data_IF_209616929989
#
_entry.id   IF_209616929989
#
_cell.length_a   1.000
_cell.length_b   1.000
_cell.length_c   1.000
_cell.angle_alpha   90.00
_cell.angle_beta   90.00
_cell.angle_gamma   90.00
#
_symmetry.space_group_name_H-M   'P 1'
#
loop_
_entity.id
_entity.type
_entity.pdbx_description
1 polymer ?
#
# COMPACT_ATOMS: atom_id res chain seq x y z
N UNK A 1 8.87 112.47 10.98
CA UNK A 1 9.09 111.55 11.78
C UNK A 1 8.19 110.85 12.68
N UNK A 2 7.89 109.88 12.94
CA UNK A 2 7.99 108.65 12.35
C UNK A 2 6.62 107.85 12.17
N UNK A 3 6.07 107.18 11.27
CA UNK A 3 5.12 106.27 11.37
C UNK A 3 5.26 104.58 12.01
N UNK A 4 4.22 104.80 12.25
CA UNK A 4 3.61 103.02 12.90
C UNK A 4 4.63 102.19 13.91
N UNK A 5 4.30 100.83 14.44
CA UNK A 5 2.80 100.36 14.22
C UNK A 5 1.79 99.84 14.86
N UNK A 6 0.59 99.60 14.54
CA UNK A 6 -0.14 99.02 14.91
C UNK A 6 0.28 97.47 15.32
N UNK A 7 -0.43 96.97 16.76
CA UNK A 7 0.27 95.80 17.04
C UNK A 7 -1.20 94.83 17.39
N UNK A 8 -1.50 94.09 16.07
CA UNK A 8 -2.45 93.07 15.77
C UNK A 8 -2.46 92.36 17.02
N UNK A 9 -2.47 92.47 18.52
CA UNK A 9 -3.11 91.22 18.59
C UNK A 9 -3.96 89.99 18.32
N UNK A 10 -3.30 88.97 17.92
CA UNK A 10 -3.50 87.29 17.62
C UNK A 10 -4.07 87.25 18.94
N UNK A 11 -5.74 87.09 18.63
CA UNK A 11 -6.26 86.58 19.51
C UNK A 11 -6.48 84.80 19.64
N UNK A 12 -5.37 84.68 20.15
CA UNK A 12 -5.32 83.17 21.22
C UNK A 12 -6.17 82.32 21.27
N UNK A 13 -6.39 81.52 20.50
CA UNK A 13 -7.36 80.31 20.35
C UNK A 13 -7.29 79.62 22.11
N UNK A 14 -8.14 79.41 22.78
CA UNK A 14 -8.97 79.19 23.82
C UNK A 14 -8.07 77.89 24.27
N UNK A 15 -7.56 77.33 25.50
CA UNK A 15 -7.21 76.08 25.87
C UNK A 15 -8.17 74.75 25.29
N UNK A 16 -9.49 75.31 25.99
CA UNK A 16 -10.58 74.50 25.87
C UNK A 16 -11.49 74.07 24.44
N UNK A 17 -10.92 75.10 23.38
CA UNK A 17 -11.24 74.45 22.52
C UNK A 17 -10.55 73.27 21.48
N UNK A 18 -9.02 73.24 21.67
CA UNK A 18 -7.62 72.38 21.55
C UNK A 18 -8.47 71.17 21.54
N UNK A 19 -8.82 71.44 23.59
CA UNK A 19 -9.07 69.84 23.86
C UNK A 19 -10.33 69.40 23.35
N UNK A 20 -11.12 70.11 22.99
CA UNK A 20 -12.13 69.80 22.79
C UNK A 20 -11.98 68.77 20.82
N UNK A 21 -11.88 69.79 20.43
CA UNK A 21 -10.89 68.90 19.08
C UNK A 21 -10.19 67.85 19.34
N UNK A 22 -9.20 67.19 20.07
CA UNK A 22 -8.74 66.74 20.65
C UNK A 22 -9.41 65.32 21.05
N UNK A 23 -10.63 65.46 21.93
CA UNK A 23 -11.59 64.25 22.11
C UNK A 23 -12.32 63.92 20.98
N UNK A 24 -13.35 64.47 20.19
CA UNK A 24 -13.43 64.75 18.84
C UNK A 24 -12.82 63.43 17.92
N UNK A 25 -11.04 63.88 18.05
CA UNK A 25 -10.39 63.06 17.22
C UNK A 25 -10.41 61.75 17.81
N UNK A 26 -9.90 61.46 19.33
CA UNK A 26 -9.74 60.35 20.20
C UNK A 26 -11.32 59.54 20.09
N UNK A 27 -12.33 60.13 19.84
CA UNK A 27 -13.37 59.24 19.35
C UNK A 27 -13.97 58.52 18.19
N UNK A 28 -13.47 59.19 16.98
CA UNK A 28 -13.50 59.02 15.69
C UNK A 28 -12.35 58.03 16.04
N UNK A 29 -11.17 57.85 16.31
CA UNK A 29 -10.25 56.81 15.88
C UNK A 29 -10.56 55.94 16.79
N UNK A 30 -11.12 55.73 17.89
CA UNK A 30 -11.99 54.67 18.91
C UNK A 30 -12.77 53.83 18.02
N UNK A 31 -13.79 54.53 17.39
CA UNK A 31 -14.58 53.75 16.91
C UNK A 31 -14.21 53.55 15.52
N UNK A 32 -13.23 54.11 15.02
CA UNK A 32 -12.43 53.08 13.41
C UNK A 32 -11.63 51.91 13.97
N UNK A 33 -11.04 51.98 15.38
CA UNK A 33 -10.65 50.82 15.91
C UNK A 33 -11.32 49.75 16.21
N UNK A 34 -12.80 50.32 17.17
CA UNK A 34 -13.75 49.28 16.99
C UNK A 34 -13.90 48.29 16.27
N UNK A 35 -14.46 49.35 14.93
CA UNK A 35 -14.94 48.52 13.78
C UNK A 35 -13.85 47.89 12.94
N UNK A 36 -12.65 47.97 13.07
CA UNK A 36 -11.66 47.48 12.81
C UNK A 36 -11.24 45.98 13.81
N UNK A 37 -11.72 45.72 15.03
CA UNK A 37 -12.23 44.78 15.75
C UNK A 37 -12.83 44.30 15.39
N UNK A 38 -14.22 44.64 15.29
CA UNK A 38 -15.50 43.80 15.09
C UNK A 38 -15.42 43.13 13.41
N UNK A 39 -14.85 43.71 12.48
CA UNK A 39 -13.94 42.94 11.08
C UNK A 39 -13.09 42.10 11.57
N UNK A 40 -11.99 42.37 11.90
CA UNK A 40 -11.14 40.99 12.40
C UNK A 40 -12.05 39.78 13.43
N UNK A 41 -12.47 40.27 14.16
CA UNK A 41 -13.58 38.71 15.30
C UNK A 41 -14.49 38.10 13.96
N UNK A 42 -14.89 38.77 13.24
CA UNK A 42 -15.88 37.87 11.78
C UNK A 42 -15.10 37.13 11.29
N UNK A 43 -13.65 37.55 10.53
CA UNK A 43 -12.97 36.83 9.85
C UNK A 43 -12.32 35.72 11.06
N UNK A 44 -11.86 35.97 11.88
CA UNK A 44 -11.89 34.89 12.79
C UNK A 44 -12.81 33.88 13.23
N UNK A 45 -13.65 33.94 13.10
CA UNK A 45 -14.93 32.74 13.19
C UNK A 45 -15.30 32.59 12.09
N UNK A 46 -15.30 33.03 11.14
CA UNK A 46 -15.19 32.54 10.06
C UNK A 46 -14.09 31.07 9.39
N UNK A 47 -12.92 31.75 9.88
CA UNK A 47 -11.66 31.38 9.74
C UNK A 47 -11.83 29.82 10.38
N UNK A 48 -11.78 30.03 11.84
CA UNK A 48 -12.14 28.74 12.98
C UNK A 48 -13.41 27.91 12.06
N UNK A 49 -14.82 28.42 11.59
CA UNK A 49 -15.69 26.99 10.91
C UNK A 49 -14.71 26.62 10.32
N UNK A 50 -14.33 27.18 8.93
CA UNK A 50 -13.73 26.74 8.19
C UNK A 50 -12.58 25.27 8.30
N UNK A 51 -12.09 25.99 9.51
CA UNK A 51 -10.80 24.91 10.10
C UNK A 51 -11.04 23.89 10.69
N UNK A 52 -12.64 23.95 11.40
CA UNK A 52 -13.35 22.87 12.09
C UNK A 52 -13.99 21.55 10.96
N UNK A 53 -14.42 22.53 9.92
CA UNK A 53 -14.93 21.54 8.58
C UNK A 53 -13.59 20.61 7.88
N UNK A 54 -12.36 21.48 7.87
CA UNK A 54 -11.20 21.00 6.97
C UNK A 54 -10.55 19.57 8.03
N UNK A 55 -10.64 20.14 9.69
CA UNK A 55 -10.43 18.76 10.35
C UNK A 55 -11.18 17.73 10.32
N UNK A 56 -13.03 17.98 10.08
CA UNK A 56 -13.79 17.04 9.95
C UNK A 56 -13.13 16.41 8.54
N UNK A 57 -13.05 16.71 7.76
CA UNK A 57 -13.32 16.18 5.99
C UNK A 57 -11.60 15.07 6.05
N UNK A 58 -10.63 16.14 7.32
CA UNK A 58 -9.41 15.15 7.12
C UNK A 58 -9.50 13.63 7.95
N UNK A 59 -10.09 13.86 9.12
CA UNK A 59 -10.86 12.56 9.41
C UNK A 59 -11.26 11.20 8.51
N UNK A 60 -12.19 12.08 7.97
CA UNK A 60 -12.94 11.12 7.23
C UNK A 60 -11.87 10.84 5.77
N UNK A 61 -11.32 11.32 5.84
CA UNK A 61 -10.23 11.06 4.19
C UNK A 61 -9.28 9.55 5.24
N UNK A 62 -8.29 10.22 6.30
CA UNK A 62 -7.98 9.06 7.05
C UNK A 62 -8.66 7.97 7.11
N UNK A 63 -9.29 7.88 7.74
CA UNK A 63 -10.47 6.79 7.68
C UNK A 63 -10.51 6.12 6.32
N UNK A 64 -11.30 6.44 5.39
CA UNK A 64 -11.17 6.23 3.98
C UNK A 64 -9.92 5.61 3.17
N UNK A 65 -8.60 5.91 3.30
CA UNK A 65 -7.50 5.78 3.53
C UNK A 65 -7.02 4.40 3.89
N UNK A 66 -7.06 4.35 5.35
CA UNK A 66 -7.25 2.90 6.27
C UNK A 66 -7.75 1.96 5.57
N UNK A 67 -9.48 2.03 5.73
CA UNK A 67 -9.98 1.30 4.96
C UNK A 67 -9.26 1.08 3.21
N UNK A 68 -8.88 1.35 2.39
CA UNK A 68 -8.65 1.20 0.94
C UNK A 68 -6.99 0.48 1.45
N UNK A 69 -6.32 0.82 2.13
CA UNK A 69 -5.15 -0.70 2.44
C UNK A 69 -5.12 -1.88 3.17
N UNK A 70 -6.14 -1.87 3.96
CA UNK A 70 -6.81 -2.86 4.33
C UNK A 70 -7.73 -3.68 3.32
N UNK A 71 -8.15 -3.35 2.65
CA UNK A 71 -8.98 -3.82 1.31
C UNK A 71 -7.69 -4.31 0.34
N UNK A 72 -6.63 -3.28 0.12
CA UNK A 72 -5.58 -4.00 -0.57
C UNK A 72 -4.68 -5.03 -0.06
N UNK A 73 -4.79 -5.17 1.07
CA UNK A 73 -3.61 -6.16 2.05
C UNK A 73 -4.35 -7.26 1.86
N UNK A 74 -5.70 -7.27 2.50
CA UNK A 74 -6.98 -8.36 2.36
C UNK A 74 -6.72 -9.04 0.50
N UNK A 75 -6.61 -8.35 -0.40
CA UNK A 75 -6.62 -9.25 -1.77
C UNK A 75 -5.38 -9.68 -2.09
N UNK A 76 -4.18 -8.93 -1.59
CA UNK A 76 -2.70 -9.67 -1.92
C UNK A 76 -2.90 -10.57 -1.03
N UNK A 77 -3.33 -10.33 0.26
CA UNK A 77 -3.39 -11.90 1.26
C UNK A 77 -4.16 -13.04 0.17
N UNK A 78 -5.31 -13.13 0.05
CA UNK A 78 -6.03 -13.92 -1.09
C UNK A 78 -5.23 -14.03 -2.01
N UNK A 79 -4.90 -13.71 -3.26
CA UNK A 79 -3.95 -14.23 -4.16
C UNK A 79 -2.63 -14.67 -4.15
N UNK A 80 -2.11 -14.62 -2.69
CA UNK A 80 -0.88 -15.19 -2.22
C UNK A 80 -1.38 -16.99 -1.70
N UNK A 81 -2.45 -17.01 -1.08
CA UNK A 81 -3.41 -18.20 -0.38
C UNK A 81 -3.80 -18.82 -1.69
N UNK A 82 -3.91 -18.31 -2.71
CA UNK A 82 -4.38 -18.96 -3.57
C UNK A 82 -2.93 -19.40 -5.15
N UNK A 83 -2.21 -18.76 -4.81
CA UNK A 83 -0.97 -18.88 -5.29
C UNK A 83 -0.49 -20.17 -4.37
N UNK A 84 -0.14 -20.07 -3.30
CA UNK A 84 0.60 -21.41 -2.36
C UNK A 84 -0.41 -22.68 -2.56
N UNK A 85 -1.74 -22.46 -2.57
CA UNK A 85 -2.37 -23.71 -2.98
C UNK A 85 -2.16 -24.76 -4.94
N UNK A 86 -1.70 -23.64 -5.77
CA UNK A 86 -2.09 -23.84 -6.79
C UNK A 86 -0.29 -24.46 -6.91
N UNK A 87 0.48 -23.80 -6.34
CA UNK A 87 2.14 -24.20 -6.11
C UNK A 87 2.32 -25.79 -4.93
N UNK A 88 1.42 -26.38 -4.14
CA UNK A 88 1.06 -27.38 -3.73
C UNK A 88 0.47 -28.45 -4.19
N UNK A 89 -0.50 -27.89 -5.50
CA UNK A 89 -0.90 -29.27 -5.48
C UNK A 89 0.52 -29.43 -7.50
N UNK A 90 0.90 -28.98 -7.84
CA UNK A 90 2.00 -28.79 -8.65
C UNK A 90 3.11 -29.35 -7.85
N UNK A 91 3.66 -29.50 -7.05
CA UNK A 91 4.67 -30.15 -6.55
C UNK A 91 4.33 -31.61 -5.95
N UNK A 92 2.88 -31.72 -5.67
CA UNK A 92 2.32 -33.02 -5.40
C UNK A 92 2.68 -33.83 -6.79
N UNK A 93 2.07 -33.40 -7.97
CA UNK A 93 2.22 -33.78 -9.24
C UNK A 93 3.42 -33.87 -9.55
N UNK A 94 3.99 -33.13 -9.48
CA UNK A 94 5.69 -33.21 -9.98
C UNK A 94 6.71 -34.40 -9.25
N UNK A 95 6.19 -34.73 -7.76
CA UNK A 95 6.50 -35.40 -6.70
C UNK A 95 6.02 -37.09 -7.98
N UNK A 96 4.38 -37.26 -7.94
CA UNK A 96 3.80 -38.60 -8.53
C UNK A 96 4.50 -38.60 -9.48
N UNK A 97 4.24 -37.67 -10.46
CA UNK A 97 5.30 -38.32 -12.01
C UNK A 97 6.41 -38.81 -11.99
N UNK A 98 7.27 -37.36 -11.33
CA UNK A 98 8.66 -37.97 -10.54
C UNK A 98 8.88 -39.43 -10.47
N UNK A 99 8.37 -39.84 -9.54
CA UNK A 99 7.75 -41.62 -8.71
C UNK A 99 7.70 -42.53 -9.97
N UNK A 100 6.66 -42.04 -10.63
CA UNK A 100 6.34 -43.39 -11.61
C UNK A 100 7.03 -42.97 -13.08
N UNK A 101 7.97 -42.49 -13.34
CA UNK A 101 8.90 -42.19 -14.33
C UNK A 101 10.19 -42.92 -13.54
N UNK A 102 10.64 -42.67 -12.60
CA UNK A 102 11.95 -43.19 -11.99
C UNK A 102 11.54 -44.84 -11.74
N UNK A 103 10.03 -45.10 -11.48
CA UNK A 103 9.55 -46.91 -11.42
C UNK A 103 9.60 -47.13 -13.18
N UNK A 104 9.35 -46.37 -14.06
CA UNK A 104 9.44 -46.62 -15.36
C UNK A 104 10.75 -46.93 -15.83
N UNK A 105 11.76 -46.34 -15.46
CA UNK A 105 13.45 -46.19 -15.82
C UNK A 105 13.43 -47.60 -15.05
N UNK A 106 13.17 -48.10 -14.03
CA UNK A 106 13.60 -49.64 -13.26
C UNK A 106 13.35 -50.44 -14.05
N UNK A 107 12.16 -50.38 -14.14
CA UNK A 107 11.52 -51.39 -15.30
C UNK A 107 11.91 -51.30 -16.44
N UNK A 108 12.30 -50.55 -17.14
CA UNK A 108 12.95 -50.66 -18.60
C UNK A 108 14.54 -51.26 -18.43
N UNK A 109 14.99 -50.53 -17.18
CA UNK A 109 16.36 -51.39 -16.95
C UNK A 109 16.35 -52.78 -17.20
N UNK A 110 15.55 -53.38 -16.33
CA UNK A 110 15.17 -54.79 -15.94
C UNK A 110 14.23 -55.49 -17.15
N UNK A 111 14.17 -54.37 -17.92
CA UNK A 111 13.98 -55.52 -19.56
C UNK A 111 15.16 -55.39 -20.30
N UNK A 112 15.97 -54.30 -20.33
CA UNK A 112 17.04 -54.78 -21.03
C UNK A 112 18.24 -55.74 -20.67
N UNK A 113 18.31 -55.53 -19.28
CA UNK A 113 19.26 -56.86 -18.59
C UNK A 113 18.82 -57.81 -19.44
N UNK A 114 17.31 -58.71 -18.99
CA UNK A 114 16.61 -59.54 -19.87
C UNK A 114 16.79 -60.01 -21.15
N UNK A 115 16.85 -59.01 -22.18
CA UNK A 115 17.31 -58.91 -23.38
C UNK A 115 18.34 -59.50 -23.86
N UNK A 116 19.67 -58.34 -23.07
CA UNK A 116 20.91 -58.52 -22.91
C UNK A 116 21.53 -60.10 -22.72
N UNK A 117 20.43 -60.78 -21.40
CA UNK A 117 20.67 -62.07 -21.22
C UNK A 117 20.34 -63.28 -22.50
N UNK A 118 19.62 -62.37 -22.85
CA UNK A 118 18.51 -63.79 -23.65
C UNK A 118 19.16 -63.53 -25.21
N UNK A 119 20.00 -62.40 -25.55
CA UNK A 119 20.75 -62.73 -26.82
C UNK A 119 22.17 -63.17 -26.93
N UNK A 120 22.42 -63.02 -25.45
CA UNK A 120 24.18 -63.52 -25.22
C UNK A 120 23.75 -64.75 -24.81
N UNK A 121 22.58 -65.80 -24.75
CA UNK A 121 22.62 -66.88 -24.69
C UNK A 121 22.84 -68.10 -25.51
N UNK A 122 23.48 -69.04 -25.18
CA UNK A 122 24.21 -70.15 -26.32
C UNK A 122 23.07 -70.70 -26.63
N UNK A 123 23.41 -71.77 -27.57
CA UNK A 123 22.75 -72.52 -28.29
C UNK A 123 22.45 -73.45 -27.41
N UNK A 124 23.12 -74.19 -27.34
CA UNK A 124 23.23 -75.50 -25.89
C UNK A 124 22.22 -75.05 -24.91
N UNK A 125 22.36 -74.25 -24.03
CA UNK A 125 21.42 -73.46 -23.23
C UNK A 125 19.55 -73.37 -23.78
N UNK A 126 19.78 -72.74 -24.90
CA UNK A 126 18.82 -72.69 -25.86
C UNK A 126 17.59 -73.63 -26.02
N UNK A 127 18.63 -75.00 -26.61
CA UNK A 127 18.09 -76.20 -26.47
C UNK A 127 17.78 -77.41 -25.13
N UNK A 128 18.51 -76.92 -23.85
CA UNK A 128 18.12 -77.79 -22.97
C UNK A 128 17.19 -77.15 -22.19
N UNK A 129 16.22 -75.88 -22.73
CA UNK A 129 15.08 -75.00 -21.73
C UNK A 129 16.02 -74.52 -20.71
N UNK A 130 17.18 -74.33 -20.04
CA UNK A 130 17.84 -73.31 -19.52
C UNK A 130 17.27 -71.83 -19.63
N UNK A 131 16.12 -71.20 -19.12
CA UNK A 131 16.35 -69.92 -18.92
C UNK A 131 16.98 -69.11 -18.33
N UNK A 132 17.58 -67.74 -18.97
CA UNK A 132 18.29 -66.75 -17.65
C UNK A 132 17.49 -66.93 -16.55
N UNK A 133 18.08 -66.28 -15.40
CA UNK A 133 17.58 -65.73 -14.25
C UNK A 133 16.93 -64.73 -13.98
N UNK A 134 17.45 -63.57 -15.06
CA UNK A 134 16.48 -62.47 -14.90
C UNK A 134 14.68 -62.86 -15.50
N UNK A 135 15.04 -64.07 -16.68
CA UNK A 135 14.01 -63.74 -16.96
C UNK A 135 13.41 -64.68 -15.89
N UNK A 136 13.50 -65.89 -15.10
CA UNK A 136 12.82 -66.31 -14.16
C UNK A 136 12.39 -65.46 -13.10
N UNK A 137 12.75 -64.27 -12.98
CA UNK A 137 12.54 -63.42 -11.94
C UNK A 137 11.63 -62.67 -12.52
N UNK A 138 11.31 -62.31 -13.91
CA UNK A 138 10.61 -61.14 -14.39
C UNK A 138 9.30 -62.24 -14.50
N UNK A 139 9.10 -63.35 -14.84
CA UNK A 139 7.51 -64.25 -14.94
C UNK A 139 7.25 -64.79 -13.35
N UNK A 140 8.02 -64.21 -12.18
CA UNK A 140 7.66 -64.75 -10.59
C UNK A 140 6.91 -63.25 -10.17
N UNK A 141 7.36 -62.05 -11.02
CA UNK A 141 6.77 -60.78 -10.59
C UNK A 141 5.76 -60.37 -11.49
N UNK A 142 5.51 -60.90 -12.22
CA UNK A 142 4.29 -60.73 -13.07
C UNK A 142 2.88 -61.48 -12.07
N UNK A 143 1.73 -60.38 -11.98
CA UNK A 143 0.60 -61.38 -11.29
C UNK A 143 0.16 -62.22 -12.19
N UNK A 144 -0.48 -63.60 -11.70
CA UNK A 144 -1.13 -64.48 -11.95
C UNK A 144 -2.91 -63.98 -12.80
#
# INVERSE_FOLDING_TARGET
MKDNPTLKKSKDESPTENTQSRIKNLEMELAKKESEIEFLKEKFNNNQEILLDVIEDKKELKKQVHDFEVKQLDEKLNNFQQLQREKHKIEHRLFITKKNLDEARTELEFRKEIIEDLENRGITDYIMGKFPESLIRYNKRQPK
#
